data_IF_784102425471
#
_entry.id   IF_784102425471
#
_cell.length_a   1.000
_cell.length_b   1.000
_cell.length_c   1.000
_cell.angle_alpha   90.00
_cell.angle_beta   90.00
_cell.angle_gamma   90.00
#
_symmetry.space_group_name_H-M   'P 1'
#
loop_
_entity.id
_entity.type
_entity.pdbx_description
1 polymer ?
#
# COMPACT_ATOMS: atom_id res chain seq x y z
N UNK A 1 -53.32 -18.20 9.46
CA UNK A 1 -52.61 -16.91 9.18
C UNK A 1 -51.22 -17.16 8.96
N UNK A 2 -51.03 -17.29 7.52
CA UNK A 2 -49.55 -17.61 6.48
C UNK A 2 -48.62 -16.34 7.06
N UNK A 3 -47.08 -16.63 8.20
CA UNK A 3 -46.32 -16.13 7.79
C UNK A 3 -45.80 -15.50 6.31
N UNK A 4 -45.53 -14.27 5.64
CA UNK A 4 -44.35 -14.06 4.73
C UNK A 4 -43.21 -13.60 4.98
N UNK A 5 -42.81 -15.03 4.14
CA UNK A 5 -40.98 -14.77 4.34
C UNK A 5 -40.69 -13.15 3.85
N UNK A 6 -40.05 -12.29 4.56
CA UNK A 6 -39.39 -11.56 4.24
C UNK A 6 -38.07 -11.35 3.48
N UNK A 7 -37.70 -11.59 2.28
CA UNK A 7 -36.19 -11.24 1.50
C UNK A 7 -35.45 -10.33 2.29
N UNK A 8 -34.64 -10.70 3.02
CA UNK A 8 -33.68 -9.15 3.17
C UNK A 8 -32.36 -9.05 2.02
N UNK A 9 -32.60 -8.42 1.30
CA UNK A 9 -31.46 -8.07 0.49
C UNK A 9 -30.03 -7.28 1.11
N UNK A 10 -29.62 -7.95 1.41
CA UNK A 10 -28.22 -7.69 1.84
C UNK A 10 -26.69 -7.42 0.97
N UNK A 11 -27.00 -6.04 1.06
CA UNK A 11 -25.67 -5.12 -0.25
C UNK A 11 -24.76 -5.02 0.52
N UNK A 12 -23.55 -5.87 0.20
CA UNK A 12 -22.79 -6.25 -0.11
C UNK A 12 -21.74 -4.53 -0.47
N UNK A 13 -21.24 -3.97 0.57
CA UNK A 13 -20.52 -2.70 -0.09
C UNK A 13 -19.05 -3.16 -0.26
N UNK A 14 -18.59 -3.22 -1.40
CA UNK A 14 -16.73 -2.94 -1.77
C UNK A 14 -16.02 -2.30 -0.71
N UNK A 15 -16.08 -2.75 -0.06
CA UNK A 15 -14.59 -1.62 1.24
C UNK A 15 -13.09 -2.05 0.82
N UNK A 16 -12.58 -1.03 -0.40
CA UNK A 16 -11.22 -0.69 -0.11
C UNK A 16 -10.33 -1.03 1.26
N UNK A 17 -9.78 -1.90 1.33
CA UNK A 17 -9.07 -1.92 2.92
C UNK A 17 -7.73 -1.35 3.05
N UNK A 18 -7.73 0.01 2.70
CA UNK A 18 -6.96 0.49 3.68
C UNK A 18 -6.14 0.26 5.14
N UNK A 19 -4.63 -0.06 4.79
CA UNK A 19 -4.74 -0.15 6.59
C UNK A 19 -3.79 0.94 6.53
N UNK A 20 -4.27 1.05 8.34
CA UNK A 20 -3.87 2.41 9.15
C UNK A 20 -2.96 1.55 10.17
N UNK A 21 -2.07 2.54 9.84
CA UNK A 21 -1.34 2.67 10.70
C UNK A 21 -1.03 3.84 12.24
N UNK A 22 -0.93 3.95 13.43
CA UNK A 22 -0.91 5.26 14.14
C UNK A 22 0.01 4.99 15.18
N UNK A 23 0.58 6.02 15.41
CA UNK A 23 1.83 6.31 16.11
C UNK A 23 1.51 7.51 17.23
N UNK A 24 0.61 6.87 18.03
CA UNK A 24 -0.14 8.17 19.01
C UNK A 24 -1.09 9.14 18.10
N UNK A 25 -1.69 9.36 18.80
CA UNK A 25 -2.97 10.57 18.02
C UNK A 25 -1.93 11.89 17.56
N UNK A 26 -0.51 11.64 16.97
CA UNK A 26 0.59 12.96 16.79
C UNK A 26 1.20 12.07 15.14
N UNK A 27 0.40 10.88 14.79
CA UNK A 27 1.34 10.16 13.82
C UNK A 27 0.39 9.11 13.20
N UNK A 28 -0.44 9.46 11.63
CA UNK A 28 -0.75 8.25 11.03
C UNK A 28 -0.31 7.96 10.14
N UNK A 29 -0.14 6.65 9.42
CA UNK A 29 0.45 5.89 8.09
C UNK A 29 -0.83 5.82 7.59
N UNK A 30 -1.38 5.87 6.25
CA UNK A 30 -1.87 5.25 5.47
C UNK A 30 -1.30 4.50 4.16
N UNK A 31 -1.43 3.42 3.85
CA UNK A 31 -0.61 2.48 2.84
C UNK A 31 -1.91 2.01 1.40
N UNK A 32 -1.64 2.52 0.49
CA UNK A 32 -2.62 2.47 -0.49
C UNK A 32 -2.60 0.73 -1.36
N UNK A 33 -3.09 0.21 -1.50
CA UNK A 33 -3.03 -0.77 -2.01
C UNK A 33 -2.30 -0.68 -3.68
N UNK A 34 -0.95 -1.48 -3.48
CA UNK A 34 -0.54 -1.67 -5.19
C UNK A 34 -0.72 -2.58 -6.01
N UNK A 35 -0.66 -2.75 -6.99
CA UNK A 35 -1.60 -3.33 -8.53
C UNK A 35 -0.44 -3.75 -9.25
N UNK A 36 0.03 -4.90 -9.71
CA UNK A 36 0.66 -5.39 -10.54
C UNK A 36 0.06 -6.15 -12.10
N UNK A 37 0.35 -6.21 -12.99
CA UNK A 37 0.02 -7.29 -13.34
C UNK A 37 1.26 -8.20 -13.81
N UNK A 38 1.07 -9.55 -13.91
CA UNK A 38 1.91 -10.55 -14.67
C UNK A 38 1.26 -11.39 -15.79
N UNK A 39 2.69 -11.89 -16.28
CA UNK A 39 2.12 -12.95 -18.00
C UNK A 39 1.75 -14.45 -17.21
N UNK A 40 1.16 -15.36 -17.94
CA UNK A 40 0.76 -16.49 -17.41
C UNK A 40 2.76 -17.19 -18.18
N UNK A 41 2.73 -18.04 -16.72
CA UNK A 41 4.42 -18.83 -16.22
C UNK A 41 4.29 -19.95 -16.96
N UNK A 42 5.47 -20.63 -17.17
CA UNK A 42 5.49 -21.84 -17.55
C UNK A 42 5.19 -22.77 -16.08
N UNK A 43 4.46 -23.79 -15.84
CA UNK A 43 4.64 -25.07 -14.77
C UNK A 43 5.40 -24.82 -14.34
N UNK A 44 5.92 -25.46 -13.18
CA UNK A 44 6.80 -25.40 -12.29
C UNK A 44 8.06 -24.21 -11.78
N UNK A 45 7.64 -23.08 -12.45
CA UNK A 45 8.03 -21.76 -11.67
C UNK A 45 7.15 -21.84 -10.02
N UNK A 46 7.66 -21.76 -9.00
CA UNK A 46 6.35 -21.30 -7.88
C UNK A 46 7.14 -19.98 -7.28
N UNK A 47 7.91 -19.27 -7.86
CA UNK A 47 8.51 -18.03 -7.14
C UNK A 47 8.47 -17.09 -8.32
N UNK A 48 8.20 -15.62 -8.36
CA UNK A 48 8.09 -14.79 -9.01
C UNK A 48 9.05 -13.64 -8.73
N UNK A 49 10.04 -12.96 -9.48
CA UNK A 49 10.51 -11.77 -9.22
C UNK A 49 10.03 -10.54 -9.42
N UNK A 50 9.39 -9.91 -8.83
CA UNK A 50 8.93 -8.54 -9.16
C UNK A 50 9.28 -7.27 -9.83
N UNK A 51 8.90 -6.92 -10.43
CA UNK A 51 9.74 -5.39 -11.13
C UNK A 51 9.36 -4.44 -10.06
N UNK A 52 9.72 -3.13 -10.30
CA UNK A 52 9.95 -2.16 -9.12
C UNK A 52 8.65 -1.48 -9.21
N UNK A 53 8.97 -1.24 -7.69
CA UNK A 53 7.23 -1.09 -7.47
C UNK A 53 6.84 0.38 -7.30
N UNK A 54 6.31 1.27 -7.75
CA UNK A 54 5.63 2.63 -7.21
C UNK A 54 4.82 2.94 -6.21
N UNK A 55 4.89 2.85 -4.95
CA UNK A 55 4.13 3.11 -3.89
C UNK A 55 4.06 3.84 -2.56
N UNK A 56 2.56 4.59 -3.24
CA UNK A 56 1.90 5.67 -3.13
C UNK A 56 1.41 5.45 -1.21
N UNK A 57 2.01 6.42 -0.58
CA UNK A 57 1.69 6.42 0.85
C UNK A 57 1.05 7.93 1.36
N UNK A 58 0.73 7.88 2.57
CA UNK A 58 -0.11 8.94 2.78
C UNK A 58 -0.13 9.24 4.08
N UNK A 59 0.43 10.26 5.02
CA UNK A 59 0.65 10.26 6.12
C UNK A 59 -0.08 11.38 6.71
N UNK A 60 -0.77 11.30 8.14
CA UNK A 60 -1.29 12.57 8.34
C UNK A 60 -0.41 12.96 9.66
N UNK A 61 -0.25 14.29 10.28
CA UNK A 61 0.56 14.46 11.43
C UNK A 61 0.04 15.68 12.29
N UNK A 62 0.89 15.70 13.35
CA UNK A 62 0.37 17.07 14.49
C UNK A 62 0.92 16.64 15.89
N UNK A 63 1.97 17.69 15.74
CA UNK A 63 2.68 17.89 16.58
C UNK A 63 2.10 18.11 18.49
N UNK A 64 2.32 16.94 19.35
CA UNK A 64 2.07 17.61 20.52
C UNK A 64 2.53 18.80 21.51
N UNK A 65 1.54 19.28 22.06
CA UNK A 65 2.56 20.97 23.09
C UNK A 65 2.54 21.55 22.67
N UNK A 66 1.82 21.67 21.01
CA UNK A 66 1.70 23.08 20.57
C UNK A 66 3.26 23.32 19.39
N UNK A 67 3.93 22.16 19.54
CA UNK A 67 5.23 21.87 18.82
C UNK A 67 5.44 22.11 17.33
N UNK A 68 5.93 22.77 16.81
CA UNK A 68 6.19 22.43 15.22
C UNK A 68 6.73 21.10 14.47
N UNK A 69 6.15 21.00 13.57
CA UNK A 69 6.59 19.68 12.65
C UNK A 69 8.26 20.56 11.93
N UNK A 70 9.19 19.36 12.32
CA UNK A 70 10.51 19.97 11.62
C UNK A 70 11.22 18.85 10.73
N UNK A 71 10.74 17.82 10.46
CA UNK A 71 10.54 16.99 8.82
C UNK A 71 9.63 15.93 9.52
N UNK A 72 9.21 15.14 8.61
CA UNK A 72 8.64 13.69 8.17
C UNK A 72 9.49 13.28 7.03
N UNK A 73 9.70 11.84 7.29
CA UNK A 73 11.01 10.76 6.55
C UNK A 73 9.70 9.20 6.16
N UNK A 74 9.16 9.66 5.37
CA UNK A 74 8.91 8.19 4.74
C UNK A 74 9.91 7.18 4.22
N UNK A 75 9.14 5.49 4.04
CA UNK A 75 10.47 4.77 3.72
C UNK A 75 9.60 3.26 3.74
N UNK A 76 10.22 2.69 2.76
CA UNK A 76 9.82 1.60 2.29
C UNK A 76 11.55 0.63 1.35
N UNK A 77 11.51 -0.50 2.59
CA UNK A 77 13.10 -0.94 2.22
C UNK A 77 13.95 0.05 2.59
N UNK A 78 15.25 -0.17 1.56
CA UNK A 78 16.27 0.72 1.40
C UNK A 78 16.29 2.31 0.67
N UNK A 79 14.56 2.55 0.65
CA UNK A 79 14.33 3.54 -0.38
C UNK A 79 13.63 4.76 0.62
N UNK A 80 13.48 5.98 0.66
CA UNK A 80 13.08 7.00 1.49
C UNK A 80 13.28 8.32 0.93
N UNK A 81 11.91 8.96 1.29
CA UNK A 81 11.78 10.54 0.80
C UNK A 81 11.71 10.85 2.31
N UNK A 82 12.34 12.76 2.59
CA UNK A 82 12.47 13.46 3.83
C UNK A 82 12.07 14.90 3.24
N UNK A 83 10.53 15.21 3.91
CA UNK A 83 10.18 16.34 3.81
C UNK A 83 10.45 17.42 4.98
N UNK A 84 11.11 18.19 4.95
CA UNK A 84 12.00 19.05 5.99
C UNK A 84 11.04 20.08 6.06
N UNK A 85 11.12 21.05 7.03
CA UNK A 85 9.96 22.49 7.94
C UNK A 85 9.33 23.02 6.76
N UNK A 86 10.36 23.52 5.81
CA UNK A 86 9.97 24.49 4.72
C UNK A 86 9.11 23.74 3.58
N UNK A 87 8.87 22.25 3.67
CA UNK A 87 7.56 21.79 2.84
C UNK A 87 6.56 21.31 3.73
N UNK A 88 6.80 21.26 4.79
CA UNK A 88 5.79 20.46 5.59
C UNK A 88 5.03 21.88 6.67
N UNK A 89 4.83 22.89 6.66
CA UNK A 89 4.94 23.87 8.05
C UNK A 89 3.42 24.32 7.73
N UNK A 90 2.97 23.89 6.48
CA UNK A 90 1.14 24.59 6.27
C UNK A 90 0.62 23.50 6.17
N UNK A 91 1.08 22.12 5.95
CA UNK A 91 0.52 21.06 5.92
C UNK A 91 0.01 20.00 6.87
N UNK A 92 -1.05 19.55 7.21
CA UNK A 92 -1.26 18.49 8.53
C UNK A 92 -1.44 17.31 7.59
N UNK A 93 -1.20 16.92 6.12
CA UNK A 93 -1.33 15.82 5.41
C UNK A 93 0.23 15.87 4.13
N UNK A 94 0.50 14.66 4.24
CA UNK A 94 1.77 14.45 3.30
C UNK A 94 1.38 13.21 2.43
N UNK A 95 1.38 13.26 1.30
CA UNK A 95 0.91 12.03 0.17
C UNK A 95 2.67 11.87 -0.86
N UNK A 96 3.34 10.70 -1.14
CA UNK A 96 4.38 10.40 -1.50
C UNK A 96 3.91 9.19 -2.44
N UNK A 97 5.00 9.16 -3.44
CA UNK A 97 5.47 8.08 -4.31
C UNK A 97 6.67 7.70 -4.24
N UNK A 98 6.75 5.74 -3.45
CA UNK A 98 8.17 5.67 -3.21
C UNK A 98 8.27 4.37 -4.17
N UNK A 99 9.06 4.58 -5.23
CA UNK A 99 9.36 3.51 -6.01
C UNK A 99 10.69 2.73 -5.37
N UNK A 100 10.43 1.30 -5.14
CA UNK A 100 11.13 0.45 -4.74
C UNK A 100 11.67 -0.23 -5.60
N UNK A 101 12.81 -0.07 -5.93
CA UNK A 101 13.55 -1.01 -7.22
C UNK A 101 13.47 -2.40 -6.88
N UNK A 102 13.03 -3.14 -8.00
CA UNK A 102 13.44 -4.67 -7.84
C UNK A 102 14.07 -5.86 -7.26
N UNK A 103 15.39 -5.13 -7.00
CA UNK A 103 16.33 -5.61 -6.59
C UNK A 103 16.25 -5.51 -5.14
N UNK A 104 15.33 -4.38 -4.26
CA UNK A 104 14.81 -4.42 -3.19
C UNK A 104 13.67 -5.51 -2.57
N UNK A 105 12.99 -6.24 -3.48
CA UNK A 105 11.72 -7.02 -3.25
C UNK A 105 12.40 -8.36 -3.18
N UNK A 106 11.82 -9.09 -2.33
CA UNK A 106 12.03 -10.68 -2.26
C UNK A 106 11.00 -11.29 -3.61
N UNK A 107 12.05 -12.66 -4.05
CA UNK A 107 10.88 -13.46 -4.77
C UNK A 107 9.33 -13.43 -4.39
N UNK A 108 8.34 -13.34 -4.97
CA UNK A 108 7.09 -13.85 -4.45
C UNK A 108 6.76 -15.24 -4.39
N UNK A 109 6.01 -16.45 -3.63
CA UNK A 109 5.62 -17.46 -4.35
C UNK A 109 3.95 -16.82 -4.23
N UNK A 110 3.96 -17.42 -5.57
CA UNK A 110 2.61 -17.29 -6.26
C UNK A 110 1.56 -18.75 -5.97
N UNK A 111 2.01 -19.42 -5.70
CA UNK A 111 1.09 -21.08 -5.26
C UNK A 111 0.63 -21.58 -6.44
N UNK A 112 1.34 -21.53 -7.40
CA UNK A 112 0.51 -22.15 -9.01
C UNK A 112 -0.45 -20.77 -9.78
N UNK A 113 -0.18 -19.83 -9.04
CA UNK A 113 -1.51 -18.52 -9.60
C UNK A 113 -0.37 -18.02 -11.09
N UNK A 114 -1.52 -17.57 -11.77
CA UNK A 114 -1.43 -17.09 -13.40
C UNK A 114 0.06 -18.35 -14.39
N UNK A 115 -0.27 -19.59 -13.93
CA UNK A 115 0.02 -20.30 -14.83
C UNK A 115 -0.56 -20.87 -16.36
N UNK A 116 0.02 -21.15 -17.38
CA UNK A 116 -0.20 -21.59 -18.45
C UNK A 116 -0.76 -23.22 -17.98
N UNK A 117 -1.84 -23.40 -19.14
CA UNK A 117 -2.91 -24.47 -18.91
C UNK A 117 -3.65 -24.69 -18.25
N UNK A 118 -3.95 -24.08 -16.97
CA UNK A 118 -5.19 -23.99 -16.12
C UNK A 118 -5.42 -23.28 -16.32
N UNK A 119 -6.90 -22.45 -16.63
CA UNK A 119 -7.45 -21.48 -17.46
C UNK A 119 -7.94 -20.48 -15.71
N UNK A 120 -8.02 -19.43 -15.70
CA UNK A 120 -7.72 -18.32 -14.67
C UNK A 120 -9.17 -18.87 -14.10
N UNK A 121 -8.66 -19.63 -12.64
CA UNK A 121 -9.75 -19.98 -11.74
C UNK A 121 -9.75 -18.65 -10.51
N UNK A 122 -8.79 -17.70 -11.11
CA UNK A 122 -8.59 -16.70 -9.99
C UNK A 122 -8.12 -15.38 -10.58
N UNK A 123 -8.69 -13.94 -11.45
CA UNK A 123 -7.55 -12.73 -11.94
C UNK A 123 -6.85 -12.63 -11.17
N UNK A 124 -6.94 -12.30 -9.99
CA UNK A 124 -6.00 -11.58 -8.87
C UNK A 124 -5.78 -12.06 -7.76
N UNK A 125 -4.70 -12.10 -7.28
CA UNK A 125 -4.37 -12.67 -5.98
C UNK A 125 -3.48 -11.45 -5.23
N UNK A 126 -4.39 -10.98 -3.77
CA UNK A 126 -3.91 -10.34 -2.66
C UNK A 126 -2.53 -11.02 -2.15
N UNK A 127 -1.27 -10.23 -2.31
CA UNK A 127 -0.01 -11.01 -1.51
C UNK A 127 -0.44 -9.77 0.11
N UNK A 128 -0.71 -10.12 1.47
CA UNK A 128 -0.95 -9.27 1.94
C UNK A 128 0.52 -8.26 2.87
N UNK A 129 2.03 -8.61 2.39
CA UNK A 129 2.91 -8.03 2.73
C UNK A 129 4.00 -8.48 1.95
N UNK A 130 4.10 -7.38 0.68
CA UNK A 130 5.81 -7.37 -0.03
C UNK A 130 6.73 -6.77 0.57
N UNK A 131 6.55 -5.36 1.71
CA UNK A 131 7.37 -4.78 2.18
C UNK A 131 6.69 -4.24 3.31
N UNK A 132 7.27 -3.77 4.01
CA UNK A 132 6.67 -2.12 5.32
C UNK A 132 7.12 -1.45 5.53
N UNK A 133 6.02 0.03 4.56
CA UNK A 133 5.87 1.06 5.17
C UNK A 133 6.34 1.72 6.54
N UNK A 134 7.19 2.56 6.64
CA UNK A 134 7.92 3.37 7.79
C UNK A 134 7.37 4.86 7.63
N UNK A 135 7.11 5.76 8.19
CA UNK A 135 6.85 7.05 8.90
C UNK A 135 7.27 7.16 9.86
N UNK A 136 8.10 8.27 10.12
CA UNK A 136 8.71 9.06 10.92
C UNK A 136 8.56 10.69 11.06
N UNK A 137 7.99 11.36 12.51
CA UNK A 137 7.47 12.53 12.72
C UNK A 137 8.81 13.05 13.37
N UNK A 138 9.57 14.21 13.52
CA UNK A 138 10.04 14.85 14.36
C UNK A 138 9.69 16.07 14.12
N UNK A 139 9.27 16.58 15.88
CA UNK A 139 9.12 17.68 16.46
C UNK A 139 9.49 18.40 17.20
N UNK A 140 9.80 19.47 17.60
CA UNK A 140 10.30 20.39 18.36
C UNK A 140 9.07 21.88 19.26
N UNK A 141 9.14 21.54 20.31
CA UNK A 141 8.08 22.03 21.23
C UNK A 141 9.37 23.08 22.17
N UNK A 142 8.94 24.06 22.94
CA UNK A 142 9.94 24.62 23.64
C UNK A 142 9.56 24.69 25.54
N UNK A 143 8.37 23.44 25.67
CA UNK A 143 8.27 22.78 26.93
C UNK A 143 8.57 21.28 26.96
N UNK A 144 8.52 20.85 25.94
CA UNK A 144 8.89 19.40 25.39
C UNK A 144 10.45 18.81 25.05
N UNK A 145 10.73 20.08 24.12
CA UNK A 145 12.04 20.02 23.12
C UNK A 145 11.87 19.07 21.93
N UNK A 146 13.11 18.20 21.80
CA UNK A 146 12.43 17.51 20.62
C UNK A 146 12.17 16.17 21.16
N UNK A 147 11.05 15.92 20.33
CA UNK A 147 10.63 14.61 19.93
C UNK A 147 10.56 13.35 18.60
N UNK A 148 10.32 12.44 18.72
CA UNK A 148 9.79 11.77 17.68
C UNK A 148 8.58 10.46 17.87
N UNK A 149 8.28 10.67 16.56
CA UNK A 149 6.69 9.76 16.25
C UNK A 149 7.08 8.85 15.26
N UNK A 150 6.74 7.86 15.05
CA UNK A 150 6.58 6.75 14.36
C UNK A 150 5.79 5.66 13.85
N UNK A 151 5.43 5.49 12.49
CA UNK A 151 4.10 4.48 12.25
C UNK A 151 4.49 3.67 10.92
N UNK A 152 4.02 2.61 11.30
CA UNK A 152 4.52 1.49 10.19
C UNK A 152 3.41 0.51 9.51
N UNK A 153 3.26 0.43 8.31
CA UNK A 153 2.34 -0.40 7.92
C UNK A 153 2.47 -1.22 6.95
N UNK A 154 1.75 -2.11 7.03
CA UNK A 154 2.27 -3.75 6.13
C UNK A 154 1.76 -3.01 4.33
N UNK A 155 2.53 -3.26 3.24
CA UNK A 155 2.41 -2.86 1.89
C UNK A 155 1.55 -4.35 1.72
N UNK A 156 -0.30 -3.95 1.20
CA UNK A 156 -0.43 -4.66 0.34
C UNK A 156 -0.29 -4.69 -1.02
N UNK A 157 0.10 -6.35 -1.55
CA UNK A 157 -0.02 -6.23 -3.03
C UNK A 157 -0.63 -6.82 -4.03
N UNK A 158 -2.04 -6.40 -4.88
CA UNK A 158 -2.20 -7.47 -5.86
C UNK A 158 -1.99 -7.50 -7.20
N UNK A 159 -1.84 -9.07 -7.45
CA UNK A 159 -1.23 -9.24 -8.67
C UNK A 159 -2.49 -10.10 -9.51
N UNK A 160 -2.11 -9.09 -11.03
CA UNK A 160 -3.65 -9.47 -11.66
C UNK A 160 -2.91 -10.40 -12.19
N UNK A 161 -3.73 -11.58 -12.99
CA UNK A 161 -3.24 -12.33 -14.31
C UNK A 161 -3.16 -11.64 -15.52
N UNK A 162 -2.57 -11.24 -16.20
CA UNK A 162 -3.22 -10.81 -17.75
C UNK A 162 -3.61 -11.83 -18.76
N UNK A 163 -4.49 -12.38 -18.93
CA UNK A 163 -5.28 -13.37 -20.08
C UNK A 163 -5.19 -12.66 -21.47
N UNK A 164 -4.38 -13.89 -22.20
CA UNK A 164 -3.81 -13.58 -23.58
C UNK A 164 -5.56 -12.90 -24.70
N UNK A 165 -6.21 -12.69 -23.83
CA UNK A 165 -7.66 -12.59 -24.25
C UNK A 165 -7.62 -10.89 -24.16
N UNK A 166 -7.69 -10.45 -22.92
CA UNK A 166 -7.67 -8.92 -22.50
C UNK A 166 -6.71 -8.07 -23.21
N UNK A 167 -5.50 -8.78 -24.04
CA UNK A 167 -4.43 -7.80 -24.94
C UNK A 167 -5.32 -6.76 -26.54
N UNK A 168 -6.84 -7.26 -26.72
CA UNK A 168 -7.34 -6.53 -28.14
C UNK A 168 -8.18 -5.66 -27.72
N UNK A 169 -7.91 -4.87 -26.54
CA UNK A 169 -8.98 -4.00 -26.36
C UNK A 169 -8.26 -2.14 -26.16
N UNK A 170 -7.39 -2.55 -25.54
CA UNK A 170 -6.36 -1.42 -25.48
C UNK A 170 -5.61 -0.65 -27.05
N UNK A 171 -5.43 -1.42 -27.92
CA UNK A 171 -5.25 -0.95 -29.50
C UNK A 171 -6.55 -0.46 -30.34
N UNK A 172 -7.23 0.50 -29.86
CA UNK A 172 -7.87 1.60 -30.93
C UNK A 172 -8.46 2.78 -29.98
N UNK A 173 -7.96 3.84 -30.01
CA UNK A 173 -8.67 5.28 -29.87
C UNK A 173 -7.76 6.24 -29.89
#
# INVERSE_FOLDING_TARGET
MKPKRVQIVAVACLLATAQIAAADNALTLHVNETRIQIEPRDSGRTQVNLPSLDLSLRTSFVCPAAGSAESVTMSIADTHERFGAENISDVAVLEATISVPAQQIAPVSLAGFCTKGDGPNESELLLPGIATAQVSLRCRSEELGSSMHYASAVVPLTVICLSIENQESSVDK
#
